data_IF_037671466966
#
_entry.id   IF_037671466966
#
_cell.length_a   1.000
_cell.length_b   1.000
_cell.length_c   1.000
_cell.angle_alpha   90.00
_cell.angle_beta   90.00
_cell.angle_gamma   90.00
#
_symmetry.space_group_name_H-M   'P 1'
#
loop_
_entity.id
_entity.type
_entity.pdbx_description
1 polymer ?
#
# COMPACT_ATOMS: atom_id res chain seq x y z
N UNK A 1 27.70 -6.41 -10.05
CA UNK A 1 27.61 -4.94 -9.91
C UNK A 1 25.95 -4.00 -9.64
N UNK A 2 25.40 -4.08 -10.55
CA UNK A 2 24.48 -3.87 -10.75
C UNK A 2 23.29 -4.25 -10.05
N UNK A 3 23.48 -5.24 -9.77
CA UNK A 3 22.59 -6.12 -8.99
C UNK A 3 22.78 -6.15 -7.42
N UNK A 4 23.70 -5.65 -6.72
CA UNK A 4 23.69 -4.99 -5.35
C UNK A 4 23.37 -3.96 -5.10
N UNK A 5 23.19 -2.90 -6.57
CA UNK A 5 22.39 -1.51 -5.91
C UNK A 5 21.35 -1.47 -6.02
N UNK A 6 20.38 -2.38 -7.13
CA UNK A 6 19.10 -2.10 -7.33
C UNK A 6 18.27 -3.19 -6.21
N UNK A 7 18.91 -4.22 -5.67
CA UNK A 7 18.16 -4.90 -4.37
C UNK A 7 17.60 -3.61 -3.64
N UNK A 8 19.00 -3.01 -2.95
CA UNK A 8 18.66 -2.24 -1.85
C UNK A 8 17.28 -1.49 -2.67
N UNK A 9 17.39 -0.63 -3.42
CA UNK A 9 16.50 0.43 -4.21
C UNK A 9 15.18 -0.16 -4.39
N UNK A 10 14.66 -1.66 -4.32
CA UNK A 10 13.40 -2.11 -4.25
C UNK A 10 12.97 -2.51 -3.26
N UNK A 11 13.85 -2.35 -2.06
CA UNK A 11 13.68 -2.60 -0.53
C UNK A 11 12.89 -0.75 0.18
N UNK A 12 13.81 0.02 -0.61
CA UNK A 12 13.28 1.37 -0.70
C UNK A 12 12.19 1.31 -0.68
N UNK A 13 11.52 0.89 -2.11
CA UNK A 13 10.36 1.28 -2.79
C UNK A 13 9.40 0.19 -2.12
N UNK A 14 9.80 -0.82 -1.55
CA UNK A 14 8.64 -1.42 -0.99
C UNK A 14 8.49 -1.69 0.75
N UNK A 15 9.55 -0.73 1.24
CA UNK A 15 9.02 -0.19 2.57
C UNK A 15 8.09 1.41 2.80
N UNK A 16 8.53 1.74 1.63
CA UNK A 16 7.60 3.43 0.99
C UNK A 16 6.25 2.70 0.35
N UNK A 17 6.01 1.45 0.05
CA UNK A 17 4.40 1.14 0.24
C UNK A 17 4.38 0.96 1.28
N UNK A 18 4.61 0.44 2.15
CA UNK A 18 4.05 -0.17 3.75
C UNK A 18 3.60 1.16 4.38
N UNK A 19 4.65 2.27 3.99
CA UNK A 19 4.26 3.61 4.90
C UNK A 19 2.55 3.71 4.14
N UNK A 20 2.75 4.08 2.70
CA UNK A 20 1.79 4.54 2.13
C UNK A 20 0.00 4.18 2.36
N UNK A 21 0.53 2.49 2.14
CA UNK A 21 -1.06 1.89 2.73
C UNK A 21 -1.41 1.64 3.49
N UNK A 22 -0.32 1.39 4.77
CA UNK A 22 -0.47 1.47 6.14
C UNK A 22 -1.23 2.56 6.57
N UNK A 23 -1.24 3.77 6.28
CA UNK A 23 -1.78 5.08 6.46
C UNK A 23 -2.86 4.92 5.75
N UNK A 24 -3.10 4.59 4.31
CA UNK A 24 -4.50 4.65 3.72
C UNK A 24 -5.73 3.82 4.36
N UNK A 25 -4.86 2.45 4.78
CA UNK A 25 -6.19 1.41 5.35
C UNK A 25 -6.38 2.20 7.00
N UNK A 26 -5.73 2.80 7.91
CA UNK A 26 -6.25 3.44 8.86
C UNK A 26 -7.15 4.34 8.54
N UNK A 27 -6.65 5.74 7.44
CA UNK A 27 -7.43 6.31 7.00
C UNK A 27 -8.85 6.08 6.97
N UNK A 28 -9.04 5.21 6.15
CA UNK A 28 -10.49 3.89 5.30
C UNK A 28 -11.43 3.79 6.49
N UNK A 29 -10.51 2.84 7.57
CA UNK A 29 -11.11 3.01 8.75
C UNK A 29 -11.82 4.21 9.61
N UNK A 30 -10.55 5.39 9.96
CA UNK A 30 -11.29 6.40 10.60
C UNK A 30 -12.29 6.92 10.20
N UNK A 31 -12.30 7.26 8.58
CA UNK A 31 -13.26 8.02 7.97
C UNK A 31 -14.15 7.38 7.31
N UNK A 32 -13.94 6.37 7.05
CA UNK A 32 -15.64 5.79 6.40
C UNK A 32 -15.78 5.92 5.03
N UNK A 33 -17.14 6.68 4.84
CA UNK A 33 -17.79 7.05 3.80
C UNK A 33 -17.31 8.37 3.60
N UNK A 34 -16.66 9.19 4.03
CA UNK A 34 -16.37 10.36 4.20
C UNK A 34 -15.15 10.77 2.86
N UNK A 35 -15.76 10.73 1.78
CA UNK A 35 -14.88 10.69 0.33
C UNK A 35 -14.08 11.59 0.42
N UNK A 36 -14.52 12.54 1.36
CA UNK A 36 -13.59 14.27 1.12
C UNK A 36 -12.48 14.00 2.19
N UNK A 37 -12.33 13.51 3.14
CA UNK A 37 -11.43 12.91 3.92
C UNK A 37 -10.46 11.41 3.62
N UNK A 38 -10.67 11.31 2.80
CA UNK A 38 -9.97 9.65 2.25
C UNK A 38 -9.19 10.22 1.20
N UNK A 39 -10.37 11.35 0.12
CA UNK A 39 -9.55 12.25 -0.54
C UNK A 39 -8.06 13.19 0.14
N UNK A 40 -8.58 13.81 0.80
CA UNK A 40 -7.56 14.82 1.60
C UNK A 40 -6.52 13.87 2.42
N UNK A 41 -6.42 12.76 2.78
CA UNK A 41 -5.85 11.77 2.94
C UNK A 41 -4.37 11.03 2.49
N UNK A 42 -5.38 10.87 0.81
CA UNK A 42 -4.47 10.56 -0.54
C UNK A 42 -3.75 11.19 -0.42
N UNK A 43 -3.60 13.08 -0.73
CA UNK A 43 -3.17 13.63 -0.81
C UNK A 43 -1.62 13.74 0.10
N UNK A 44 -1.81 13.54 1.50
CA UNK A 44 -1.09 13.85 2.51
C UNK A 44 0.13 12.76 2.33
N UNK A 45 -0.78 11.68 1.68
CA UNK A 45 0.54 10.50 1.06
C UNK A 45 1.71 10.52 0.18
N UNK A 46 0.88 11.10 -1.66
CA UNK A 46 1.67 11.12 -2.23
C UNK A 46 3.42 11.40 -2.23
N UNK A 47 3.84 12.14 -1.25
CA UNK A 47 5.08 12.83 -0.73
C UNK A 47 6.00 11.42 -0.40
N UNK A 48 5.54 10.23 -0.18
CA UNK A 48 6.04 9.11 0.13
C UNK A 48 6.67 8.73 -1.08
N UNK A 49 5.91 8.20 -2.14
CA UNK A 49 6.35 7.63 -3.44
C UNK A 49 7.25 8.37 -4.06
N UNK A 50 6.75 9.92 -4.07
CA UNK A 50 7.46 10.92 -4.88
C UNK A 50 9.06 10.57 -4.26
N UNK A 51 9.22 10.80 -2.25
CA UNK A 51 10.69 11.26 -2.11
C UNK A 51 11.26 9.55 -2.56
N UNK A 52 10.83 8.87 -2.32
CA UNK A 52 11.47 7.60 -2.22
C UNK A 52 11.71 7.48 -3.60
N UNK A 53 10.84 7.29 -4.75
CA UNK A 53 11.91 7.69 -6.20
C UNK A 53 12.34 8.74 -6.61
N UNK A 54 12.33 9.41 -5.72
CA UNK A 54 13.69 10.53 -5.96
C UNK A 54 15.01 9.96 -5.55
N UNK A 55 15.09 9.09 -4.15
CA UNK A 55 16.39 8.71 -3.87
C UNK A 55 16.82 7.21 -5.13
N UNK A 56 15.83 6.88 -5.28
CA UNK A 56 16.20 5.96 -6.73
C UNK A 56 16.74 6.44 -7.75
N UNK A 57 16.30 7.42 -8.17
CA UNK A 57 16.68 8.52 -8.73
C UNK A 57 18.60 8.70 -8.76
N UNK A 58 18.67 9.55 -7.59
CA UNK A 58 19.82 10.06 -7.32
C UNK A 58 20.99 9.16 -6.88
N UNK A 59 20.50 7.50 -6.79
CA UNK A 59 21.83 6.65 -6.23
C UNK A 59 22.02 5.99 -7.92
N UNK A 60 21.10 5.93 -8.84
CA UNK A 60 21.09 5.07 -10.16
C UNK A 60 20.29 5.47 -11.19
N UNK A 61 19.94 6.92 -11.43
CA UNK A 61 19.21 7.26 -12.19
C UNK A 61 17.79 6.90 -12.84
N UNK A 62 17.67 6.23 -14.51
CA UNK A 62 16.20 6.15 -14.32
C UNK A 62 15.58 4.13 -13.94
N UNK A 63 17.03 3.46 -13.59
CA UNK A 63 16.77 2.27 -13.57
C UNK A 63 16.42 2.27 -12.28
N UNK A 64 17.12 3.13 -11.09
CA UNK A 64 16.32 3.16 -9.46
C UNK A 64 15.26 3.43 -9.51
N UNK A 65 14.99 4.66 -9.79
CA UNK A 65 13.33 5.19 -10.28
C UNK A 65 12.30 3.94 -10.59
N UNK A 66 12.61 2.81 -11.08
CA UNK A 66 12.15 1.62 -12.32
C UNK A 66 12.46 0.72 -11.05
N UNK A 67 13.24 0.51 -10.15
CA UNK A 67 13.87 -0.66 -9.28
C UNK A 67 12.70 0.05 -7.97
N UNK A 68 12.99 1.28 -7.14
CA UNK A 68 11.71 1.41 -6.64
C UNK A 68 10.41 1.74 -6.54
N UNK A 69 9.97 1.66 -8.13
CA UNK A 69 8.42 1.62 -8.37
C UNK A 69 7.91 0.17 -8.26
N UNK A 70 8.76 -0.76 -8.48
CA UNK A 70 8.67 -2.17 -8.91
C UNK A 70 8.75 -2.91 -7.18
N UNK A 71 9.62 -2.24 -6.68
CA UNK A 71 9.34 -2.55 -4.60
C UNK A 71 8.29 -1.93 -4.37
N UNK A 72 7.85 -1.15 -4.78
CA UNK A 72 6.36 -0.31 -4.40
C UNK A 72 5.20 -1.15 -4.64
N UNK A 73 5.16 -1.25 -6.28
CA UNK A 73 4.12 -2.12 -7.13
C UNK A 73 4.25 -3.61 -6.51
N UNK A 74 5.13 -4.50 -6.20
CA UNK A 74 4.96 -5.90 -5.88
C UNK A 74 4.23 -5.23 -4.27
N UNK A 75 4.57 -4.68 -3.26
CA UNK A 75 3.88 -4.25 -1.54
C UNK A 75 2.47 -4.11 -2.06
N UNK A 76 2.08 -2.99 -3.16
CA UNK A 76 1.05 -3.02 -3.56
C UNK A 76 -0.05 -4.15 -3.45
N UNK A 77 0.66 -5.08 -4.53
CA UNK A 77 -0.36 -6.35 -4.95
C UNK A 77 -0.25 -6.99 -3.69
N UNK A 78 0.79 -7.09 -3.01
CA UNK A 78 0.51 -7.82 -1.72
C UNK A 78 -0.52 -7.28 -0.65
N UNK A 79 -0.66 -5.92 -0.70
CA UNK A 79 -1.12 -5.33 0.04
C UNK A 79 -3.03 -5.92 -0.30
N UNK A 80 -3.24 -5.29 -1.41
CA UNK A 80 -4.52 -5.28 -2.02
C UNK A 80 -5.41 -7.19 -2.10
N UNK A 81 -4.43 -7.79 -2.09
CA UNK A 81 -4.87 -9.46 -2.11
C UNK A 81 -4.96 -9.53 -0.57
N UNK A 82 -4.20 -9.19 0.24
CA UNK A 82 -4.44 -9.36 1.61
C UNK A 82 -5.81 -9.04 2.23
N UNK A 83 -5.89 -7.54 1.61
CA UNK A 83 -7.29 -6.91 1.73
C UNK A 83 -8.57 -7.39 1.58
N UNK A 84 -8.35 -8.00 0.16
CA UNK A 84 -9.62 -8.32 -0.46
C UNK A 84 -10.36 -9.69 0.58
N UNK A 85 -8.85 -10.56 1.16
CA UNK A 85 -9.00 -11.77 1.41
C UNK A 85 -9.97 -11.45 3.11
N UNK A 86 -9.51 -10.13 3.86
CA UNK A 86 -9.75 -9.49 5.29
C UNK A 86 -11.02 -9.39 5.04
N UNK A 87 -11.69 -8.64 3.94
CA UNK A 87 -13.08 -8.26 3.82
C UNK A 87 -13.82 -8.94 3.09
N UNK A 88 -13.49 -10.27 2.71
CA UNK A 88 -14.17 -11.60 2.08
C UNK A 88 -14.81 -12.36 3.46
N UNK A 89 -13.62 -12.46 4.52
CA UNK A 89 -13.57 -13.19 5.16
C UNK A 89 -15.01 -12.45 6.52
N UNK A 90 -14.89 -11.03 6.33
CA UNK A 90 -15.51 -10.15 7.06
C UNK A 90 -16.77 -10.49 6.93
N UNK A 91 -17.54 -9.99 5.90
CA UNK A 91 -18.56 -10.44 4.81
C UNK A 91 -19.25 -11.28 4.98
N UNK A 92 -18.51 -13.08 5.19
CA UNK A 92 -18.86 -14.13 5.61
C UNK A 92 -19.16 -14.43 6.97
N UNK A 93 -18.46 -14.03 7.50
CA UNK A 93 -18.65 -13.89 9.14
C UNK A 93 -19.68 -13.38 9.55
N UNK A 94 -19.93 -12.26 8.65
CA UNK A 94 -21.21 -11.56 9.21
C UNK A 94 -22.67 -11.82 8.96
N UNK A 95 -23.07 -12.86 7.56
CA UNK A 95 -24.19 -13.71 7.02
C UNK A 95 -23.83 -14.70 8.03
N UNK A 96 -23.10 -15.60 8.53
CA UNK A 96 -23.24 -16.57 8.89
C UNK A 96 -23.76 -16.49 11.04
N UNK A 97 -23.15 -15.48 11.11
CA UNK A 97 -23.86 -14.56 12.86
C UNK A 97 -25.23 -14.63 12.85
N UNK A 98 -25.39 -14.10 11.48
CA UNK A 98 -26.87 -13.25 11.48
C UNK A 98 -27.78 -14.71 11.09
N UNK A 99 -27.69 -15.83 10.43
CA UNK A 99 -28.27 -16.91 10.24
C UNK A 99 -28.43 -17.78 11.36
N UNK A 100 -27.10 -17.90 12.22
CA UNK A 100 -27.20 -18.16 13.55
C UNK A 100 -27.99 -17.70 15.10
N UNK A 101 -27.87 -16.91 14.61
CA UNK A 101 -28.95 -16.32 15.50
C UNK A 101 -30.39 -15.79 15.38
N UNK A 102 -31.27 -16.42 13.83
CA UNK A 102 -32.26 -16.74 13.67
C UNK A 102 -32.94 -17.78 13.73
N UNK A 103 -32.34 -18.93 14.33
CA UNK A 103 -32.67 -20.29 14.61
C UNK A 103 -32.56 -20.39 16.52
#
# INVERSE_FOLDING_TARGET
MEILLYTPLFFVGFIAGILYFSHMWKSIHTFGTDKSKVFLSMILRVPIPIIASFIGYFIAGLNGILSVLAGFTVFQTIFLIKKCKDLKNQVEKEFSNENNNQN
#
